data_IF_840331359834
#
_entry.id   IF_840331359834
#
_cell.length_a   1.000
_cell.length_b   1.000
_cell.length_c   1.000
_cell.angle_alpha   90.00
_cell.angle_beta   90.00
_cell.angle_gamma   90.00
#
_symmetry.space_group_name_H-M   'P 1'
#
loop_
_entity.id
_entity.type
_entity.pdbx_description
1 polymer ?
#
# COMPACT_ATOMS: atom_id res chain seq x y z
N UNK A 1 2.88 26.37 29.89
CA UNK A 1 3.64 25.09 29.87
C UNK A 1 2.58 23.74 29.46
N UNK A 2 1.05 24.06 30.23
CA UNK A 2 0.52 23.02 30.18
C UNK A 2 -0.19 22.23 28.48
N UNK A 3 -0.62 24.01 28.26
CA UNK A 3 -1.26 24.06 26.71
C UNK A 3 0.19 23.59 25.93
N UNK A 4 1.28 23.87 25.81
CA UNK A 4 2.25 23.70 25.20
C UNK A 4 2.66 21.99 24.85
N UNK A 5 2.63 21.71 26.02
CA UNK A 5 2.55 20.12 26.28
C UNK A 5 1.02 19.08 25.40
N UNK A 6 -0.05 19.92 25.52
CA UNK A 6 -1.39 19.62 24.53
C UNK A 6 -0.82 19.58 23.33
N UNK A 7 -0.48 21.14 23.25
CA UNK A 7 -0.40 21.27 21.76
C UNK A 7 0.89 20.27 20.95
N UNK A 8 1.70 19.81 22.02
CA UNK A 8 2.89 18.94 21.35
C UNK A 8 2.42 17.31 21.14
N UNK A 9 1.27 16.72 21.53
CA UNK A 9 -0.18 15.37 21.70
C UNK A 9 -0.57 15.38 20.59
N UNK A 10 -1.14 16.67 20.37
CA UNK A 10 -1.69 17.18 19.00
C UNK A 10 -1.20 17.90 18.16
N UNK A 11 -0.75 17.67 16.88
CA UNK A 11 0.34 18.08 16.05
C UNK A 11 -0.61 18.77 15.28
N UNK A 12 -1.77 17.76 14.45
CA UNK A 12 -3.25 19.05 13.95
C UNK A 12 -3.38 20.21 14.52
N UNK A 13 -3.14 20.82 15.72
CA UNK A 13 -3.25 22.08 16.05
C UNK A 13 -2.01 22.89 15.76
N UNK A 14 -1.35 22.52 15.54
CA UNK A 14 -0.13 23.17 14.93
C UNK A 14 0.00 23.33 13.31
N UNK A 15 -0.29 22.58 12.48
CA UNK A 15 -0.62 22.49 11.20
C UNK A 15 -1.64 23.35 10.76
N UNK A 16 -2.91 23.01 11.46
CA UNK A 16 -4.02 23.59 10.73
C UNK A 16 -4.37 24.82 10.55
N UNK A 17 -3.82 25.84 11.63
CA UNK A 17 -3.83 27.31 11.79
C UNK A 17 -2.94 27.44 10.30
N UNK A 18 -1.81 26.95 9.78
CA UNK A 18 -0.87 27.68 9.44
C UNK A 18 -1.53 27.24 8.12
N UNK A 19 -2.27 26.31 7.79
CA UNK A 19 -3.04 25.62 6.40
C UNK A 19 -3.25 26.76 5.42
N UNK A 20 -2.58 26.77 3.96
CA UNK A 20 -2.90 27.99 3.28
C UNK A 20 -3.85 27.42 2.10
N UNK A 21 -5.56 27.69 2.54
CA UNK A 21 -6.59 26.71 2.14
C UNK A 21 -7.13 27.37 0.71
N UNK A 22 -6.35 28.46 0.09
CA UNK A 22 -6.59 29.02 -1.18
C UNK A 22 -5.63 28.02 -1.77
N UNK A 23 -4.49 27.80 -1.41
CA UNK A 23 -2.80 27.53 -2.47
C UNK A 23 -3.26 25.93 -2.31
N UNK A 24 -3.53 25.78 -1.56
CA UNK A 24 -3.42 23.97 -0.79
C UNK A 24 -4.20 22.99 -1.14
N UNK A 25 -5.58 23.32 -0.87
CA UNK A 25 -6.90 22.62 -0.69
C UNK A 25 -7.05 21.70 -1.83
N UNK A 26 -7.06 22.60 -2.93
CA UNK A 26 -7.16 21.91 -4.40
C UNK A 26 -6.00 20.70 -4.80
N UNK A 27 -4.57 20.98 -4.51
CA UNK A 27 -3.78 20.39 -4.08
C UNK A 27 -3.97 18.96 -3.62
N UNK A 28 -4.19 19.29 -2.00
CA UNK A 28 -4.62 18.28 -1.51
C UNK A 28 -5.46 17.12 -1.83
N UNK A 29 -6.90 17.76 -2.32
CA UNK A 29 -8.05 16.56 -2.58
C UNK A 29 -7.73 16.27 -3.55
N UNK A 30 -6.94 16.51 -4.63
CA UNK A 30 -6.88 15.78 -6.14
C UNK A 30 -5.38 14.70 -5.29
N UNK A 31 -4.82 15.09 -4.22
CA UNK A 31 -3.85 14.14 -4.35
C UNK A 31 -4.32 13.08 -2.90
N UNK A 32 -5.19 13.81 -2.14
CA UNK A 32 -5.98 12.70 -1.11
C UNK A 32 -6.94 11.62 -2.01
N UNK A 33 -7.92 12.00 -2.58
CA UNK A 33 -8.62 11.16 -3.47
C UNK A 33 -7.73 9.96 -4.59
N UNK A 34 -6.25 10.72 -5.07
CA UNK A 34 -5.30 9.51 -5.49
C UNK A 34 -4.74 8.71 -4.79
N UNK A 35 -4.44 9.32 -3.47
CA UNK A 35 -3.83 7.94 -2.64
C UNK A 35 -4.86 7.62 -1.95
N UNK A 36 -6.19 8.08 -1.72
CA UNK A 36 -7.48 7.26 -0.99
C UNK A 36 -7.63 5.94 -1.97
N UNK A 37 -7.61 6.26 -3.42
CA UNK A 37 -8.10 4.90 -3.95
C UNK A 37 -7.54 3.75 -3.86
N UNK A 38 -5.96 4.36 -4.56
CA UNK A 38 -4.65 3.37 -4.09
C UNK A 38 -4.47 2.75 -3.04
N UNK A 39 -4.78 3.57 -1.68
CA UNK A 39 -5.30 2.68 0.08
C UNK A 39 -6.40 1.56 -0.25
N UNK A 40 -7.34 2.23 -0.85
CA UNK A 40 -8.39 1.41 -0.78
C UNK A 40 -8.14 -0.17 -1.60
N UNK A 41 -7.89 0.11 -2.57
CA UNK A 41 -7.75 -1.11 -4.00
C UNK A 41 -6.23 -1.94 -2.78
N UNK A 42 -5.36 -1.28 -2.36
CA UNK A 42 -4.19 -2.42 -2.09
C UNK A 42 -5.29 -2.75 -0.53
N UNK A 43 -5.47 -2.43 0.21
CA UNK A 43 -6.13 -2.83 1.17
C UNK A 43 -7.11 -3.63 1.57
N UNK A 44 -8.15 -3.90 0.20
CA UNK A 44 -8.85 -5.13 -0.39
C UNK A 44 -7.41 -6.50 -0.30
N UNK A 45 -6.90 -5.80 -1.12
CA UNK A 45 -5.65 -6.81 -1.98
C UNK A 45 -5.25 -7.74 -0.50
N UNK A 46 -4.67 -7.02 -0.01
CA UNK A 46 -4.41 -7.25 1.74
C UNK A 46 -5.46 -8.01 2.41
N UNK A 47 -6.32 -8.01 2.82
CA UNK A 47 -7.52 -8.31 3.45
C UNK A 47 -7.47 -9.69 2.45
N UNK A 48 -7.41 -10.11 1.06
CA UNK A 48 -7.47 -11.16 0.57
C UNK A 48 -6.33 -11.91 0.94
N UNK A 49 -4.82 -11.25 0.93
CA UNK A 49 -3.60 -12.08 1.37
C UNK A 49 -3.95 -12.87 2.51
N UNK A 50 -4.59 -11.53 3.38
CA UNK A 50 -4.70 -12.14 4.94
C UNK A 50 -5.73 -13.18 5.15
N UNK A 51 -6.81 -14.01 4.17
CA UNK A 51 -7.42 -15.01 4.44
C UNK A 51 -8.42 -14.71 5.59
N UNK A 52 -8.65 -12.82 5.71
CA UNK A 52 -10.38 -13.05 6.14
C UNK A 52 -11.01 -12.34 5.32
N UNK A 53 -12.03 -11.74 6.03
CA UNK A 53 -13.29 -11.02 5.10
C UNK A 53 -12.89 -9.81 4.61
N UNK A 54 -13.43 -9.71 3.21
CA UNK A 54 -12.93 -8.76 2.83
C UNK A 54 -13.13 -7.15 2.99
N UNK A 55 -14.42 -7.27 3.88
CA UNK A 55 -14.98 -6.16 4.37
C UNK A 55 -13.83 -5.34 5.25
N UNK A 56 -12.74 -6.05 5.97
CA UNK A 56 -11.83 -5.21 6.83
C UNK A 56 -10.29 -4.67 5.50
N UNK A 57 -10.70 -4.82 4.61
CA UNK A 57 -9.95 -4.14 4.21
C UNK A 57 -10.11 -2.65 4.09
N UNK A 58 -11.68 -2.47 3.54
CA UNK A 58 -11.86 -0.90 3.88
C UNK A 58 -11.72 -0.16 4.97
N UNK A 59 -11.95 -0.51 6.36
CA UNK A 59 -11.77 -0.56 7.63
C UNK A 59 -10.38 -0.24 7.86
N UNK A 60 -9.47 -1.12 7.04
CA UNK A 60 -8.24 -0.55 7.42
C UNK A 60 -7.33 0.15 6.90
N UNK A 61 -7.85 0.87 5.57
CA UNK A 61 -7.81 1.93 4.87
C UNK A 61 -8.43 3.38 5.49
N UNK A 62 -9.24 3.07 6.17
CA UNK A 62 -10.07 4.27 6.80
C UNK A 62 -9.78 4.49 8.06
N UNK A 63 -9.85 3.78 8.89
CA UNK A 63 -9.74 4.03 10.54
C UNK A 63 -8.44 4.76 10.54
N UNK A 64 -7.41 3.94 10.80
CA UNK A 64 -6.32 4.45 10.57
C UNK A 64 -5.42 5.53 10.35
N UNK A 65 -6.11 6.17 8.53
CA UNK A 65 -6.11 7.43 8.00
C UNK A 65 -6.36 8.39 8.84
N UNK A 66 -7.86 8.27 9.34
CA UNK A 66 -8.26 9.34 10.66
C UNK A 66 -7.37 9.87 11.21
N UNK A 67 -7.10 8.43 11.99
CA UNK A 67 -6.70 8.47 13.37
C UNK A 67 -4.92 9.51 13.67
N UNK A 68 -4.27 8.42 12.35
CA UNK A 68 -3.12 9.50 12.02
C UNK A 68 -3.49 11.00 11.45
N UNK A 69 -4.46 11.58 10.99
CA UNK A 69 -4.47 12.73 10.95
C UNK A 69 -4.71 13.85 11.85
N UNK A 70 -5.38 13.12 13.08
CA UNK A 70 -5.21 13.95 14.52
C UNK A 70 -3.67 13.54 15.05
N UNK A 71 -3.04 12.50 15.11
CA UNK A 71 -2.20 12.20 15.72
C UNK A 71 -0.87 12.27 15.19
N UNK A 72 -0.92 12.23 13.84
CA UNK A 72 0.13 12.16 13.18
C UNK A 72 1.23 13.46 13.04
N UNK A 73 2.76 13.50 13.07
CA UNK A 73 3.35 14.09 13.18
C UNK A 73 4.29 14.87 11.29
N UNK A 74 3.67 14.43 10.57
CA UNK A 74 4.19 14.53 9.29
C UNK A 74 2.61 14.65 8.85
N UNK A 75 2.59 15.64 8.25
CA UNK A 75 1.01 15.93 6.98
C UNK A 75 1.51 15.09 6.09
N UNK A 76 2.21 14.72 5.35
CA UNK A 76 2.67 14.48 4.18
C UNK A 76 2.38 12.86 4.07
N UNK A 77 2.60 12.33 5.43
CA UNK A 77 2.39 10.77 5.27
C UNK A 77 0.92 10.38 5.87
N UNK A 78 0.88 9.23 4.47
CA UNK A 78 -0.29 8.13 4.90
C UNK A 78 0.04 7.29 5.41
N UNK A 79 -0.87 6.87 6.21
CA UNK A 79 -0.70 5.39 7.09
C UNK A 79 -1.60 4.26 6.78
N UNK A 80 -1.51 3.19 6.19
CA UNK A 80 -2.20 2.19 5.96
C UNK A 80 -1.50 0.69 6.03
N UNK A 81 -2.63 -0.57 5.68
CA UNK A 81 -2.45 -1.49 5.69
C UNK A 81 -0.65 -1.90 4.77
N UNK A 82 -0.20 -3.02 5.55
CA UNK A 82 1.57 -3.49 5.00
C UNK A 82 0.83 -5.19 4.62
N UNK A 83 1.60 -5.14 3.45
CA UNK A 83 1.57 -6.52 2.96
C UNK A 83 2.65 -7.73 3.36
N UNK A 84 3.49 -7.31 4.13
CA UNK A 84 4.08 -8.20 5.56
C UNK A 84 3.33 -8.32 6.14
N UNK A 85 2.56 -7.36 7.09
CA UNK A 85 1.75 -7.89 7.69
C UNK A 85 0.74 -9.21 7.61
N UNK A 86 -0.34 -8.87 6.57
CA UNK A 86 -1.10 -9.38 6.27
C UNK A 86 -0.70 -10.87 6.02
N UNK A 87 0.59 -11.05 5.05
CA UNK A 87 1.33 -11.82 5.18
C UNK A 87 1.49 -12.85 6.59
N UNK A 88 1.78 -12.61 7.37
CA UNK A 88 2.39 -12.69 8.81
C UNK A 88 1.24 -12.97 9.59
N UNK A 89 -0.22 -12.40 9.30
CA UNK A 89 -1.40 -12.85 9.75
C UNK A 89 -2.02 -13.84 9.31
N UNK A 90 -2.04 -14.29 7.91
CA UNK A 90 -2.53 -15.37 6.80
C UNK A 90 -2.03 -16.77 7.84
N UNK A 91 -0.25 -16.83 8.12
CA UNK A 91 0.52 -18.06 8.42
C UNK A 91 0.38 -18.34 9.29
N UNK A 92 -0.28 -16.59 10.80
CA UNK A 92 -1.18 -17.81 11.89
C UNK A 92 -2.53 -18.04 12.20
N UNK A 93 -3.66 -17.75 11.34
CA UNK A 93 -4.56 -18.01 11.05
C UNK A 93 -5.02 -19.03 10.34
N UNK A 94 -4.02 -19.68 9.87
CA UNK A 94 -4.12 -20.94 8.64
C UNK A 94 -4.76 -21.97 9.70
N UNK A 95 -4.77 -22.15 11.04
CA UNK A 95 -5.02 -23.83 11.52
C UNK A 95 -6.70 -23.96 11.42
N UNK A 96 -7.09 -22.29 11.69
CA UNK A 96 -8.80 -22.04 11.77
C UNK A 96 -9.18 -22.05 10.59
N UNK A 97 -10.14 -23.25 10.36
CA UNK A 97 -10.85 -23.11 8.43
C UNK A 97 -12.09 -22.03 8.65
N UNK A 98 -12.60 -21.56 9.45
CA UNK A 98 -13.36 -20.73 9.70
C UNK A 98 -13.71 -19.43 9.15
N UNK A 99 -13.94 -18.71 8.58
CA UNK A 99 -13.63 -17.54 7.70
C UNK A 99 -14.25 -16.20 9.21
N UNK A 100 -14.78 -16.23 9.71
CA UNK A 100 -15.50 -15.35 10.76
C UNK A 100 -14.16 -15.78 11.90
N UNK A 101 -13.86 -16.90 12.59
CA UNK A 101 -13.53 -17.16 13.63
C UNK A 101 -11.74 -16.23 13.01
N UNK A 102 -10.91 -16.30 11.83
CA UNK A 102 -10.17 -15.88 11.33
C UNK A 102 -10.63 -14.38 11.65
N UNK A 103 -11.26 -13.90 11.11
CA UNK A 103 -11.31 -12.57 11.34
C UNK A 103 -11.31 -11.69 12.10
N UNK A 104 -12.28 -12.44 13.58
CA UNK A 104 -11.80 -12.29 15.02
C UNK A 104 -10.84 -12.58 15.62
N UNK A 105 -9.99 -13.45 15.47
CA UNK A 105 -8.61 -13.36 15.20
C UNK A 105 -7.68 -12.35 15.55
N UNK A 106 -8.07 -11.88 13.83
CA UNK A 106 -6.85 -11.22 13.39
C UNK A 106 -7.68 -9.49 13.63
N UNK A 107 -8.78 -9.41 14.15
CA UNK A 107 -8.93 -7.77 14.85
C UNK A 107 -8.56 -7.88 16.61
N UNK A 108 -8.23 -9.16 17.39
CA UNK A 108 -7.47 -9.72 18.83
C UNK A 108 -6.04 -9.54 18.16
N UNK A 109 -5.71 -9.89 17.14
CA UNK A 109 -3.93 -9.69 16.76
C UNK A 109 -3.84 -8.38 16.57
N UNK A 110 -4.34 -7.54 15.83
CA UNK A 110 -4.56 -6.12 15.74
C UNK A 110 -4.57 -5.16 16.83
N UNK A 111 -5.82 -5.70 17.86
CA UNK A 111 -5.60 -5.08 19.17
C UNK A 111 -4.44 -5.28 20.18
N UNK A 112 -4.33 -6.37 20.18
CA UNK A 112 -3.09 -6.69 21.20
C UNK A 112 -1.82 -6.00 20.84
N UNK A 113 -1.76 -6.02 19.14
CA UNK A 113 -0.26 -5.15 18.77
C UNK A 113 -0.30 -3.80 19.01
N UNK A 114 -1.56 -3.22 18.79
CA UNK A 114 -1.93 -1.71 19.20
C UNK A 114 -1.81 -1.40 20.73
N UNK A 115 -1.90 -2.51 21.87
CA UNK A 115 -1.70 -2.45 23.38
C UNK A 115 -0.03 -2.21 23.39
N UNK A 116 0.67 -3.63 22.83
CA UNK A 116 2.16 -3.34 22.78
C UNK A 116 3.04 -2.46 21.91
N UNK A 117 2.57 -2.05 20.63
CA UNK A 117 2.66 -0.21 20.35
C UNK A 117 2.58 0.61 21.12
N UNK A 118 1.50 0.68 21.89
CA UNK A 118 1.58 1.93 22.60
C UNK A 118 1.90 1.40 24.21
N UNK A 119 2.67 0.48 24.78
CA UNK A 119 3.28 0.62 26.03
C UNK A 119 4.72 0.14 25.20
N UNK A 120 5.13 0.22 23.90
CA UNK A 120 6.38 0.71 23.56
C UNK A 120 6.49 2.41 23.42
N UNK A 121 5.52 2.74 23.25
CA UNK A 121 5.46 4.14 22.54
C UNK A 121 5.41 4.86 24.63
N UNK A 122 4.58 4.68 25.40
CA UNK A 122 5.15 5.18 26.67
C UNK A 122 6.46 4.75 27.55
N UNK A 123 6.86 3.58 26.76
CA UNK A 123 8.28 3.29 27.49
C UNK A 123 9.57 3.81 26.30
N UNK A 124 9.05 4.85 25.34
CA UNK A 124 9.49 6.07 24.60
C UNK A 124 11.04 4.83 23.88
N UNK A 125 10.34 3.41 23.96
CA UNK A 125 10.96 2.36 22.79
C UNK A 125 11.57 2.81 21.11
N UNK A 126 10.99 3.81 20.87
CA UNK A 126 11.55 4.73 19.57
C UNK A 126 13.24 5.00 19.42
N UNK A 127 13.83 4.95 20.83
CA UNK A 127 15.61 4.78 20.87
C UNK A 127 15.71 3.17 20.44
N UNK A 128 15.07 2.13 20.27
CA UNK A 128 15.93 1.25 20.00
C UNK A 128 16.03 0.99 18.16
N UNK A 129 14.55 1.57 17.84
CA UNK A 129 14.65 1.93 16.04
C UNK A 129 15.94 2.31 15.59
N UNK A 130 17.02 3.57 16.44
CA UNK A 130 18.03 4.15 16.38
C UNK A 130 19.25 2.88 16.16
N UNK A 131 18.68 2.32 16.66
CA UNK A 131 19.94 1.10 16.80
C UNK A 131 20.43 0.11 15.34
N UNK A 132 19.06 0.15 14.83
CA UNK A 132 18.89 -1.04 13.69
C UNK A 132 19.91 -0.26 12.50
N UNK A 133 21.14 -0.73 12.21
CA UNK A 133 21.68 -0.71 11.31
C UNK A 133 21.28 -0.12 9.89
N UNK A 134 21.91 0.60 9.69
CA UNK A 134 21.78 0.18 8.14
C UNK A 134 21.41 -0.42 7.05
N UNK A 135 22.10 -1.60 7.33
CA UNK A 135 22.45 -2.66 6.36
C UNK A 135 21.24 -3.82 7.06
N UNK A 136 20.64 -3.81 7.88
CA UNK A 136 19.85 -4.35 8.93
C UNK A 136 18.31 -4.31 7.77
N UNK A 137 18.06 -2.94 7.92
CA UNK A 137 16.85 -2.22 7.14
C UNK A 137 16.75 -2.42 5.83
N UNK A 138 18.17 -2.54 4.86
CA UNK A 138 18.23 -2.62 3.93
C UNK A 138 17.87 -3.53 3.67
N UNK A 139 18.54 -5.04 4.19
CA UNK A 139 18.17 -6.45 4.12
C UNK A 139 16.57 -6.93 4.05
N UNK A 140 16.31 -6.36 5.25
CA UNK A 140 14.82 -6.47 5.76
C UNK A 140 13.76 -5.93 4.90
N UNK A 141 14.14 -4.79 3.82
CA UNK A 141 13.41 -3.80 3.30
C UNK A 141 13.76 -4.88 1.67
N UNK A 142 14.78 -5.30 1.01
CA UNK A 142 15.17 -6.05 0.47
C UNK A 142 14.36 -7.28 0.35
N UNK A 143 14.51 -8.29 1.52
CA UNK A 143 13.98 -9.35 1.59
C UNK A 143 12.27 -9.49 1.73
N UNK A 144 11.73 -8.46 2.19
CA UNK A 144 10.40 -7.82 2.12
C UNK A 144 9.91 -7.80 0.55
N UNK A 145 10.12 -6.85 -0.01
CA UNK A 145 10.53 -6.97 -1.80
C UNK A 145 10.49 -7.79 -2.34
N UNK A 146 11.72 -9.04 -2.18
CA UNK A 146 11.26 -10.29 -2.97
C UNK A 146 10.32 -11.19 -2.54
N UNK A 147 9.98 -11.23 -1.35
CA UNK A 147 8.98 -11.89 -0.84
C UNK A 147 7.23 -11.44 -0.91
N UNK A 148 7.26 -10.09 -1.69
CA UNK A 148 6.00 -9.12 -2.11
C UNK A 148 6.08 -10.14 -3.48
N UNK A 149 7.35 -10.03 -4.40
CA UNK A 149 7.22 -10.43 -5.70
C UNK A 149 6.83 -11.90 -5.88
N UNK A 150 7.44 -12.28 -5.06
CA UNK A 150 7.37 -13.84 -5.08
C UNK A 150 5.36 -14.30 -4.49
N UNK A 151 5.03 -13.67 -3.76
CA UNK A 151 3.40 -13.58 -3.41
C UNK A 151 2.16 -13.04 -4.32
N UNK A 152 2.96 -12.21 -5.73
CA UNK A 152 2.54 -11.43 -6.46
C UNK A 152 2.40 -12.56 -7.94
N UNK A 153 3.37 -13.11 -7.62
CA UNK A 153 3.42 -14.71 -8.80
C UNK A 153 1.89 -14.84 -9.00
N UNK A 154 1.24 -15.57 -8.47
CA UNK A 154 -0.01 -15.98 -8.26
C UNK A 154 -0.92 -15.06 -9.23
N UNK A 155 -1.48 -13.85 -9.17
CA UNK A 155 -2.28 -13.37 -9.54
C UNK A 155 -1.65 -12.72 -11.08
N UNK A 156 0.21 -12.71 -11.07
CA UNK A 156 0.12 -12.22 -12.57
C UNK A 156 0.38 -13.52 -13.18
N UNK A 157 0.36 -14.87 -13.38
CA UNK A 157 -0.10 -16.01 -13.98
C UNK A 157 -1.15 -16.35 -14.33
N UNK A 158 -1.74 -15.49 -13.26
CA UNK A 158 -3.81 -16.03 -13.50
C UNK A 158 -4.14 -17.04 -12.75
N UNK A 159 -3.57 -17.77 -12.34
CA UNK A 159 -3.49 -19.50 -11.13
C UNK A 159 -5.39 -19.06 -10.70
N UNK A 160 -6.50 -19.68 -11.44
CA UNK A 160 -7.66 -19.82 -10.66
C UNK A 160 -7.61 -20.48 -8.90
N UNK A 161 -7.10 -22.12 -9.03
CA UNK A 161 -7.20 -22.73 -7.96
C UNK A 161 -5.37 -22.82 -7.66
N UNK A 162 -4.80 -21.68 -7.17
CA UNK A 162 -4.05 -21.92 -6.82
C UNK A 162 -3.81 -22.40 -5.06
N UNK A 163 -3.10 -23.26 -4.62
CA UNK A 163 -3.40 -23.44 -2.93
C UNK A 163 -2.42 -22.74 -2.50
N UNK A 164 -3.36 -22.40 -1.17
CA UNK A 164 -2.81 -21.65 -0.39
C UNK A 164 -1.41 -22.15 0.35
N UNK A 165 -0.41 -21.25 0.13
CA UNK A 165 1.14 -21.91 0.12
C UNK A 165 1.80 -21.45 1.30
N UNK A 166 2.44 -22.35 2.26
CA UNK A 166 3.06 -21.74 3.74
C UNK A 166 4.71 -22.00 3.49
N UNK A 167 4.76 -20.71 3.09
CA UNK A 167 5.82 -19.96 3.03
C UNK A 167 6.79 -19.69 1.39
N UNK A 168 7.94 -19.01 1.82
CA UNK A 168 8.47 -18.29 0.43
C UNK A 168 8.88 -19.68 -0.64
N UNK A 169 9.33 -20.95 0.14
CA UNK A 169 10.10 -21.56 -0.50
C UNK A 169 8.87 -22.47 -1.34
N UNK A 170 8.29 -22.70 -0.69
CA UNK A 170 6.84 -23.43 -0.76
C UNK A 170 6.24 -22.93 -2.14
N UNK A 171 5.61 -21.58 -1.97
CA UNK A 171 5.29 -20.78 -2.84
C UNK A 171 5.61 -20.90 -4.48
N UNK A 172 7.25 -20.53 -4.07
CA UNK A 172 7.92 -21.36 -5.79
C UNK A 172 7.93 -22.14 -5.95
N UNK A 173 8.14 -23.36 -5.18
CA UNK A 173 7.98 -24.63 -5.36
C UNK A 173 6.27 -24.91 -6.51
N UNK A 174 5.49 -24.28 -5.34
CA UNK A 174 3.71 -24.54 -5.96
C UNK A 174 4.05 -24.14 -7.63
N UNK A 175 4.46 -22.66 -7.58
CA UNK A 175 4.16 -21.52 -8.76
C UNK A 175 4.68 -22.91 -10.21
N UNK A 176 6.02 -23.26 -9.41
CA UNK A 176 6.37 -24.17 -10.56
C UNK A 176 5.76 -25.12 -11.46
N UNK A 177 4.93 -25.85 -10.09
CA UNK A 177 4.66 -26.96 -10.43
C UNK A 177 3.06 -26.75 -11.24
N UNK A 178 2.72 -25.16 -10.94
CA UNK A 178 1.10 -25.03 -11.29
C UNK A 178 1.57 -24.31 -12.88
N UNK A 179 2.71 -23.99 -13.43
CA UNK A 179 3.31 -23.43 -14.42
C UNK A 179 2.38 -23.48 -15.18
N UNK A 180 2.22 -24.66 -15.86
CA UNK A 180 1.48 -25.11 -17.26
C UNK A 180 0.08 -24.66 -17.29
N UNK A 181 -0.82 -24.46 -16.07
CA UNK A 181 -2.03 -24.52 -15.98
C UNK A 181 -1.98 -22.60 -15.76
N UNK A 182 -1.09 -21.64 -16.65
CA UNK A 182 -1.09 -20.63 -16.18
C UNK A 182 -1.89 -19.76 -17.34
N UNK A 183 -2.79 -19.16 -17.43
CA UNK A 183 -3.49 -18.31 -18.22
C UNK A 183 -2.22 -17.10 -18.74
N UNK A 184 -2.39 -17.45 -19.69
CA UNK A 184 -1.37 -16.54 -20.76
C UNK A 184 -2.05 -14.93 -20.94
N UNK A 185 -3.05 -14.96 -21.31
CA UNK A 185 -3.63 -13.28 -21.64
C UNK A 185 -3.91 -13.11 -20.18
N UNK A 186 -3.67 -13.42 -19.12
CA UNK A 186 -3.60 -12.68 -17.41
C UNK A 186 -2.24 -12.61 -17.52
N UNK A 187 -1.40 -13.35 -17.94
CA UNK A 187 0.39 -13.21 -17.85
C UNK A 187 0.42 -11.80 -19.03
N UNK A 188 0.31 -11.83 -20.03
CA UNK A 188 -0.01 -10.55 -21.47
C UNK A 188 0.05 -9.49 -21.12
N UNK A 189 -1.58 -9.30 -20.15
CA UNK A 189 -1.94 -8.25 -19.66
C UNK A 189 -1.06 -7.50 -18.55
N UNK A 190 -1.06 -8.59 -17.23
CA UNK A 190 0.09 -8.17 -16.28
C UNK A 190 1.70 -7.33 -16.97
N UNK A 191 2.21 -8.50 -17.95
CA UNK A 191 3.24 -7.30 -18.36
C UNK A 191 3.07 -6.14 -19.23
N UNK A 192 2.07 -6.21 -19.81
CA UNK A 192 1.65 -4.43 -20.48
C UNK A 192 1.48 -3.74 -19.19
N UNK A 193 0.84 -4.05 -18.41
CA UNK A 193 0.75 -2.80 -17.38
C UNK A 193 1.96 -2.36 -16.43
N UNK A 194 2.72 -3.62 -16.45
CA UNK A 194 4.21 -3.59 -15.70
C UNK A 194 4.86 -2.69 -16.56
N UNK A 195 4.95 -2.56 -18.05
CA UNK A 195 5.66 -1.54 -19.04
C UNK A 195 4.81 -0.66 -18.76
N UNK A 196 3.86 -0.15 -18.96
CA UNK A 196 2.89 0.92 -19.26
C UNK A 196 3.05 1.82 -17.90
N UNK A 197 3.36 0.98 -16.61
CA UNK A 197 4.10 1.87 -15.22
C UNK A 197 5.28 2.56 -15.53
N UNK A 198 6.16 1.37 -15.97
CA UNK A 198 7.45 1.72 -16.57
C UNK A 198 7.90 3.26 -17.75
N UNK A 199 6.43 3.23 -18.22
CA UNK A 199 6.88 4.44 -19.18
C UNK A 199 5.85 5.75 -18.73
N UNK A 200 5.21 5.20 -17.51
CA UNK A 200 4.57 6.62 -16.92
C UNK A 200 5.69 6.98 -15.90
N UNK A 201 6.66 6.40 -15.38
CA UNK A 201 7.65 6.61 -14.50
C UNK A 201 8.88 7.48 -15.32
N UNK A 202 8.71 7.19 -16.71
CA UNK A 202 10.00 7.38 -17.29
C UNK A 202 9.49 9.04 -17.80
N UNK A 203 8.09 8.88 -18.21
CA UNK A 203 7.48 9.81 -18.84
C UNK A 203 7.27 11.28 -17.56
N UNK A 204 7.41 10.97 -16.37
CA UNK A 204 7.32 11.91 -15.12
C UNK A 204 9.07 12.72 -14.64
N UNK A 205 9.89 11.55 -14.91
CA UNK A 205 11.35 12.24 -14.96
C UNK A 205 11.61 12.74 -16.15
N UNK A 206 10.82 12.54 -17.17
CA UNK A 206 11.20 13.48 -18.49
C UNK A 206 10.71 14.80 -17.60
N UNK A 207 9.14 14.75 -17.36
CA UNK A 207 8.62 16.10 -17.65
C UNK A 207 9.45 16.70 -16.41
N UNK A 208 9.64 16.15 -15.72
CA UNK A 208 10.97 16.57 -14.38
C UNK A 208 11.81 17.67 -14.63
N UNK A 209 12.84 16.84 -15.92
CA UNK A 209 14.03 17.43 -15.90
C UNK A 209 13.33 18.35 -17.54
N UNK A 210 12.36 18.73 -18.03
CA UNK A 210 12.06 20.01 -18.55
C UNK A 210 11.89 21.24 -17.61
N UNK A 211 10.95 20.88 -17.07
CA UNK A 211 10.30 22.08 -16.04
C UNK A 211 11.65 22.63 -15.45
N UNK A 212 12.70 21.90 -14.86
CA UNK A 212 13.89 22.75 -14.30
C UNK A 212 14.46 23.20 -15.41
N UNK A 213 14.66 23.39 -16.67
CA UNK A 213 14.90 23.71 -17.67
C UNK A 213 14.84 25.19 -18.03
N UNK A 214 13.44 25.04 -17.39
CA UNK A 214 12.66 26.62 -17.56
C UNK A 214 12.58 26.93 -18.99
N UNK A 215 11.31 27.57 -19.67
CA UNK A 215 10.38 27.80 -20.61
C UNK A 215 9.20 27.64 -20.76
N UNK A 216 8.92 28.38 -21.98
CA UNK A 216 7.21 28.67 -22.27
C UNK A 216 6.03 27.33 -22.30
N UNK A 217 7.03 26.59 -22.35
CA UNK A 217 6.37 24.98 -22.49
C UNK A 217 6.33 24.02 -21.19
N UNK A 218 6.72 25.22 -20.25
CA UNK A 218 6.82 24.55 -18.87
C UNK A 218 5.51 24.17 -18.25
N UNK A 219 4.35 25.11 -18.01
CA UNK A 219 2.67 25.19 -18.02
C UNK A 219 2.28 23.78 -18.31
N UNK A 220 2.14 23.50 -19.91
CA UNK A 220 2.17 21.66 -20.63
C UNK A 220 3.15 20.69 -20.10
N UNK A 221 4.44 20.97 -19.87
CA UNK A 221 4.94 19.62 -19.02
C UNK A 221 4.60 19.96 -17.16
N UNK A 222 4.27 20.70 -16.48
CA UNK A 222 3.59 20.37 -15.29
C UNK A 222 1.97 19.77 -15.58
N UNK A 223 1.45 19.86 -15.98
CA UNK A 223 -0.55 19.77 -16.75
C UNK A 223 0.07 18.14 -17.10
N UNK A 224 1.29 17.94 -17.54
CA UNK A 224 1.73 16.52 -18.19
C UNK A 224 2.16 15.48 -16.67
N UNK A 225 3.01 16.69 -15.95
CA UNK A 225 3.54 15.71 -14.90
C UNK A 225 2.32 15.19 -14.12
N UNK A 226 1.24 16.39 -13.79
CA UNK A 226 0.22 15.79 -12.61
C UNK A 226 -1.00 14.70 -13.47
N UNK A 227 -0.39 14.41 -14.72
CA UNK A 227 -1.24 13.53 -15.17
C UNK A 227 -0.44 12.72 -14.90
N UNK A 228 0.86 12.24 -15.07
CA UNK A 228 1.53 11.20 -14.93
C UNK A 228 1.44 10.87 -13.19
N UNK A 229 1.17 11.73 -12.20
CA UNK A 229 1.10 11.31 -11.11
C UNK A 229 -0.21 10.87 -10.69
N UNK A 230 -1.03 10.51 -11.53
CA UNK A 230 -2.18 9.57 -11.39
C UNK A 230 -2.21 8.59 -11.93
N UNK A 231 -1.06 7.80 -12.53
CA UNK A 231 -1.06 6.69 -13.31
C UNK A 231 -1.47 5.33 -12.35
N UNK A 232 -1.07 5.22 -10.78
CA UNK A 232 -1.71 4.43 -10.02
C UNK A 232 -3.40 4.00 -10.58
N UNK A 233 -4.26 5.29 -10.82
CA UNK A 233 -5.47 5.05 -10.69
C UNK A 233 -5.28 4.78 -11.88
N UNK A 234 -4.80 5.06 -13.12
CA UNK A 234 -5.07 4.53 -14.34
C UNK A 234 -4.70 3.28 -14.93
N UNK A 235 -3.94 2.98 -14.78
CA UNK A 235 -3.33 0.90 -14.70
C UNK A 235 -4.52 0.19 -13.44
N UNK A 236 -4.98 0.98 -12.52
CA UNK A 236 -6.19 0.11 -11.65
C UNK A 236 -7.27 -0.01 -12.23
N UNK A 237 -7.76 1.34 -13.12
CA UNK A 237 -8.99 1.04 -13.59
C UNK A 237 -9.18 0.40 -15.07
N UNK A 238 -7.83 0.29 -15.93
CA UNK A 238 -7.88 -0.27 -17.29
C UNK A 238 -7.38 -1.89 -16.70
N UNK A 239 -7.03 -2.30 -15.77
CA UNK A 239 -6.96 -3.48 -15.39
C UNK A 239 -8.10 -4.15 -14.30
N UNK A 240 -9.11 -3.34 -14.26
CA UNK A 240 -10.69 -3.85 -13.19
C UNK A 240 -10.83 -3.67 -14.93
N UNK A 241 -11.11 -2.78 -15.90
CA UNK A 241 -11.69 -2.96 -17.35
C UNK A 241 -11.61 -4.11 -18.12
N UNK A 242 -10.67 -4.39 -18.14
CA UNK A 242 -10.00 -5.26 -18.51
C UNK A 242 -10.12 -6.84 -18.41
N UNK A 243 -10.13 -7.20 -16.74
CA UNK A 243 -10.10 -8.07 -16.15
C UNK A 243 -11.84 -8.45 -16.25
N UNK A 244 -12.52 -7.56 -16.22
CA UNK A 244 -14.16 -7.60 -16.55
C UNK A 244 -14.73 -7.97 -17.80
N UNK A 245 -13.63 -7.32 -19.09
CA UNK A 245 -13.94 -8.05 -20.48
C UNK A 245 -13.22 -9.60 -20.72
N UNK A 246 -12.21 -9.85 -19.62
CA UNK A 246 -11.76 -11.31 -20.32
C UNK A 246 -12.62 -12.34 -19.08
N UNK A 247 -13.40 -11.79 -17.86
CA UNK A 247 -14.15 -13.13 -17.37
C UNK A 247 -15.62 -13.22 -18.09
N UNK A 248 -16.28 -11.85 -19.03
CA UNK A 248 -16.84 -12.37 -19.92
C UNK A 248 -16.86 -13.37 -20.95
N UNK A 249 -16.07 -13.66 -21.79
CA UNK A 249 -14.93 -14.73 -22.53
C UNK A 249 -14.73 -16.03 -22.10
#
# INVERSE_FOLDING_TARGET
>A
KALACFQSRLPVLQWLPKYNVHEQLFSDIVGGTTIGMVCLAQTLAHAAIATTENIQGPYTAFVPTIVYAFLGTSPHASVSSGAIAAILIADQLRPWPDLQDRTELASLMAFASGIVLLLMGCCRMAFAVRFLSHPTLSGFITGGSILIIVQQTRNLFGFRDFPHTSGFFSHIVTTVKYFPQADFVSLGLGIVLIVLLDQFNRLKSHCNKQIKKGGDAAGKFQKLKRFTEMKEIVIAVLGVAFGYLTAQG
#
